data_IF_967098862403
#
_entry.id   IF_967098862403
#
_cell.length_a   1.000
_cell.length_b   1.000
_cell.length_c   1.000
_cell.angle_alpha   90.00
_cell.angle_beta   90.00
_cell.angle_gamma   90.00
#
_symmetry.space_group_name_H-M   'P 1'
#
loop_
_entity.id
_entity.type
_entity.pdbx_description
1 polymer ?
#
# COMPACT_ATOMS: atom_id res chain seq x y z
N UNK A 1 -7.59 4.64 28.37
CA UNK A 1 -8.21 5.26 27.13
C UNK A 1 -9.97 4.70 27.37
N UNK A 2 -10.51 5.81 27.35
CA UNK A 2 -12.27 4.79 27.33
C UNK A 2 -12.42 3.98 25.91
N UNK A 3 -13.10 2.93 26.28
CA UNK A 3 -13.65 2.16 25.32
C UNK A 3 -13.87 2.59 23.91
N UNK A 4 -14.68 3.92 23.94
CA UNK A 4 -14.74 4.23 22.49
C UNK A 4 -13.53 4.86 21.82
N UNK A 5 -12.45 5.04 21.94
CA UNK A 5 -11.34 5.78 21.79
C UNK A 5 -10.72 4.33 20.81
N UNK A 6 -10.30 3.07 22.05
CA UNK A 6 -9.83 2.31 21.30
C UNK A 6 -10.50 1.44 19.94
N UNK A 7 -12.49 1.60 20.20
CA UNK A 7 -13.01 1.09 19.23
C UNK A 7 -12.22 1.55 18.00
N UNK A 8 -12.85 2.87 17.74
CA UNK A 8 -12.12 4.18 16.68
C UNK A 8 -10.78 3.83 16.27
N UNK A 9 -9.56 4.04 17.22
CA UNK A 9 -8.25 3.57 16.91
C UNK A 9 -8.35 2.10 16.13
N UNK A 10 -9.18 0.75 16.46
CA UNK A 10 -9.22 -0.54 15.71
C UNK A 10 -10.02 -0.16 14.32
N UNK A 11 -11.02 0.33 14.33
CA UNK A 11 -11.73 0.92 12.83
C UNK A 11 -10.79 1.60 11.91
N UNK A 12 -10.03 2.44 12.50
CA UNK A 12 -8.86 3.11 11.78
C UNK A 12 -7.58 2.28 10.87
N UNK A 13 -7.28 1.16 11.97
CA UNK A 13 -6.51 0.77 11.50
C UNK A 13 -6.66 -0.54 11.13
N UNK A 14 -8.42 -0.98 10.61
CA UNK A 14 -8.65 -2.02 9.87
C UNK A 14 -8.93 -1.02 8.46
N UNK A 15 -9.56 0.44 8.04
CA UNK A 15 -9.85 0.72 7.28
C UNK A 15 -8.59 1.13 6.53
N UNK A 16 -7.54 1.32 7.22
CA UNK A 16 -6.07 1.58 6.86
C UNK A 16 -5.32 0.53 5.86
N UNK A 17 -5.32 -0.91 6.52
CA UNK A 17 -5.14 -2.17 6.38
C UNK A 17 -5.35 -2.91 5.28
N UNK A 18 -6.76 -2.35 4.91
CA UNK A 18 -7.98 -2.91 4.06
C UNK A 18 -7.73 -2.43 2.42
N UNK A 19 -7.49 -1.07 2.72
CA UNK A 19 -7.13 -0.08 1.66
C UNK A 19 -5.19 -0.52 1.19
N UNK A 20 -4.28 -0.48 2.02
CA UNK A 20 -3.04 -0.80 1.71
C UNK A 20 -3.41 -2.41 0.83
N UNK A 21 -4.01 -3.16 1.31
CA UNK A 21 -4.02 -4.75 0.96
C UNK A 21 -4.93 -4.62 -0.37
N UNK A 22 -5.71 -3.38 -0.35
CA UNK A 22 -6.54 -2.89 -2.00
C UNK A 22 -5.18 -2.51 -2.91
N UNK A 23 -4.27 -1.35 -2.42
CA UNK A 23 -3.42 -1.05 -3.12
C UNK A 23 -2.45 -1.91 -3.52
N UNK A 24 -1.87 -3.09 -3.06
CA UNK A 24 -0.62 -3.36 -2.86
C UNK A 24 -1.76 -4.89 -3.68
N UNK A 25 -2.67 -5.39 -4.16
CA UNK A 25 -3.70 -6.11 -4.94
C UNK A 25 -3.36 -5.91 -6.13
N UNK A 26 -3.82 -4.50 -6.64
CA UNK A 26 -3.85 -3.76 -7.58
C UNK A 26 -2.41 -3.82 -8.42
N UNK A 27 -1.49 -3.53 -7.71
CA UNK A 27 0.01 -3.29 -7.69
C UNK A 27 0.67 -4.79 -7.98
N UNK A 28 -0.01 -5.45 -7.48
CA UNK A 28 0.58 -6.86 -7.86
C UNK A 28 0.18 -7.81 -9.12
N UNK A 29 -1.11 -7.37 -9.42
CA UNK A 29 -2.01 -7.63 -10.86
C UNK A 29 -1.58 -6.39 -11.90
N UNK A 30 -1.28 -5.68 -11.79
CA UNK A 30 -0.53 -4.59 -12.62
C UNK A 30 0.75 -5.45 -12.83
N UNK A 31 1.61 -5.58 -12.16
CA UNK A 31 2.91 -6.08 -12.16
C UNK A 31 2.79 -7.39 -12.91
N UNK A 32 1.71 -8.33 -12.34
CA UNK A 32 1.58 -9.67 -13.10
C UNK A 32 1.41 -9.10 -14.64
N UNK A 33 0.14 -8.45 -15.24
CA UNK A 33 0.22 -7.99 -16.41
C UNK A 33 0.93 -7.76 -17.15
N UNK A 34 1.85 -6.72 -16.83
CA UNK A 34 3.21 -6.24 -17.46
C UNK A 34 3.85 -7.41 -17.51
N UNK A 35 4.22 -8.57 -16.74
CA UNK A 35 5.06 -9.43 -16.98
C UNK A 35 4.55 -10.90 -17.80
N UNK A 36 3.27 -10.86 -18.23
CA UNK A 36 2.63 -11.33 -19.20
C UNK A 36 2.10 -11.17 -20.38
N UNK A 37 3.02 -9.68 -20.46
CA UNK A 37 2.45 -8.88 -21.69
C UNK A 37 3.72 -9.17 -22.53
N UNK A 38 4.94 -9.39 -21.77
CA UNK A 38 6.10 -9.49 -22.11
C UNK A 38 6.75 -8.05 -22.08
N UNK A 39 6.09 -7.29 -21.61
CA UNK A 39 7.10 -5.50 -21.31
C UNK A 39 8.03 -5.59 -20.55
N UNK A 40 7.98 -6.92 -19.82
CA UNK A 40 9.02 -6.89 -18.88
C UNK A 40 9.96 -8.29 -19.33
N UNK A 41 10.77 -8.39 -20.28
CA UNK A 41 11.57 -8.91 -20.85
C UNK A 41 12.22 -9.86 -19.77
N UNK A 42 11.71 -11.53 -19.55
CA UNK A 42 13.03 -12.72 -18.43
C UNK A 42 13.81 -12.61 -19.12
N UNK A 43 14.77 -12.50 -18.25
CA UNK A 43 16.48 -12.29 -18.31
C UNK A 43 16.41 -13.69 -18.95
N UNK A 44 17.20 -13.59 -19.83
CA UNK A 44 17.02 -14.93 -20.52
C UNK A 44 19.06 -15.42 -19.99
N UNK A 45 19.07 -16.70 -19.56
CA UNK A 45 20.47 -17.82 -19.35
C UNK A 45 21.81 -16.88 -18.09
N UNK A 46 21.58 -15.82 -18.03
CA UNK A 46 22.44 -15.46 -16.99
C UNK A 46 21.84 -15.31 -15.37
N UNK A 47 22.69 -15.62 -14.29
CA UNK A 47 22.31 -15.90 -12.85
C UNK A 47 22.28 -14.29 -12.12
N UNK A 48 23.35 -13.27 -13.13
CA UNK A 48 24.31 -11.99 -12.30
C UNK A 48 22.37 -10.94 -13.20
N UNK A 49 21.95 -11.86 -14.03
CA UNK A 49 20.76 -10.45 -15.02
C UNK A 49 19.71 -11.21 -13.93
N UNK A 50 19.33 -12.27 -13.89
CA UNK A 50 18.09 -12.48 -12.30
C UNK A 50 18.49 -11.54 -11.31
N UNK A 51 19.22 -11.36 -10.66
CA UNK A 51 20.07 -10.94 -9.73
C UNK A 51 19.67 -9.56 -9.70
N UNK A 52 19.63 -9.00 -10.94
CA UNK A 52 19.60 -7.40 -11.20
C UNK A 52 17.92 -6.70 -11.17
N UNK A 53 17.14 -7.93 -12.50
CA UNK A 53 15.96 -8.27 -12.86
C UNK A 53 14.81 -8.17 -11.42
N UNK A 54 15.35 -8.48 -10.26
CA UNK A 54 14.41 -9.33 -8.85
C UNK A 54 14.15 -7.29 -8.34
N UNK A 55 15.12 -6.90 -8.06
CA UNK A 55 14.97 -5.49 -7.58
C UNK A 55 14.39 -4.48 -8.19
N UNK A 56 14.46 -4.29 -9.58
CA UNK A 56 13.66 -3.78 -10.35
C UNK A 56 12.45 -3.88 -10.62
N UNK A 57 12.34 -5.05 -10.68
CA UNK A 57 10.55 -5.53 -10.68
C UNK A 57 10.47 -5.19 -8.87
N UNK A 58 10.70 -5.19 -8.17
CA UNK A 58 10.06 -4.87 -6.75
C UNK A 58 10.51 -3.69 -6.62
N UNK A 59 11.62 -2.76 -7.58
CA UNK A 59 11.15 -1.17 -7.42
C UNK A 59 9.60 -1.05 -8.35
N UNK A 60 8.84 -1.79 -9.68
CA UNK A 60 7.92 -1.24 -10.31
C UNK A 60 7.07 -1.63 -9.19
N UNK A 61 7.19 -2.63 -8.59
CA UNK A 61 6.03 -3.12 -7.32
C UNK A 61 6.03 -1.94 -6.59
N UNK A 62 6.69 -1.32 -6.41
CA UNK A 62 6.86 -0.44 -5.31
C UNK A 62 6.33 1.64 -5.72
N UNK A 63 6.61 1.53 -6.78
CA UNK A 63 6.31 2.59 -7.55
C UNK A 63 4.29 2.27 -7.73
N UNK A 64 4.26 1.27 -8.69
CA UNK A 64 3.01 0.87 -8.86
C UNK A 64 2.51 1.03 -6.96
N UNK A 65 2.31 0.65 -6.23
CA UNK A 65 1.69 0.71 -5.08
C UNK A 65 1.75 2.36 -4.36
N UNK A 66 2.85 3.12 -4.80
CA UNK A 66 2.57 4.47 -4.37
C UNK A 66 1.89 4.86 -5.28
N UNK A 67 1.49 4.63 -6.33
CA UNK A 67 0.37 5.20 -6.71
C UNK A 67 -0.71 4.97 -6.49
N UNK A 68 -1.29 4.00 -5.58
CA UNK A 68 -2.54 3.76 -4.49
C UNK A 68 -2.40 5.14 -3.18
N UNK A 69 -1.14 5.42 -2.58
CA UNK A 69 -0.76 6.16 -1.63
C UNK A 69 -1.88 7.13 -1.24
N UNK A 70 -1.68 8.11 -2.46
CA UNK A 70 -2.42 9.38 -2.28
C UNK A 70 -4.56 9.11 -1.61
N UNK A 71 -4.60 7.95 -1.73
CA UNK A 71 -6.01 7.55 -1.62
C UNK A 71 -5.91 6.95 -0.06
N UNK A 72 -4.99 6.47 0.73
CA UNK A 72 -4.52 6.02 1.62
C UNK A 72 -3.99 7.18 2.89
N UNK A 73 -3.44 8.21 2.11
CA UNK A 73 -3.35 9.51 2.98
C UNK A 73 -4.70 10.76 2.72
N UNK A 74 -5.37 10.61 1.94
CA UNK A 74 -6.94 10.87 2.32
C UNK A 74 -7.43 10.55 2.82
N UNK A 75 -7.95 8.62 3.12
CA UNK A 75 -8.18 8.34 4.51
C UNK A 75 -8.30 8.69 5.95
N UNK A 76 -6.52 8.69 5.67
CA UNK A 76 -5.76 8.96 7.40
C UNK A 76 -5.86 10.03 7.77
N UNK A 77 -5.89 11.07 6.48
CA UNK A 77 -6.29 12.79 6.61
C UNK A 77 -7.91 12.87 6.98
N UNK A 78 -8.47 12.49 6.38
CA UNK A 78 -10.47 12.40 6.87
C UNK A 78 -10.36 11.98 7.95
N UNK A 79 -9.51 10.90 8.60
CA UNK A 79 -9.60 10.38 9.35
C UNK A 79 -9.35 11.23 10.74
N UNK A 80 -8.58 11.85 10.80
CA UNK A 80 -7.58 12.69 11.63
C UNK A 80 -8.39 13.77 11.81
N UNK A 81 -9.10 14.60 10.96
CA UNK A 81 -9.73 15.67 10.65
C UNK A 81 -11.23 15.32 11.95
N UNK A 82 -11.85 13.72 11.31
CA UNK A 82 -13.10 13.78 11.92
C UNK A 82 -13.42 13.24 13.40
N UNK A 83 -12.08 12.40 13.93
CA UNK A 83 -11.42 11.89 14.81
C UNK A 83 -10.32 12.42 15.81
N UNK A 84 -9.56 12.17 14.86
CA UNK A 84 -8.20 12.98 15.54
C UNK A 84 -7.89 13.89 16.34
N UNK A 85 -8.82 15.03 16.91
CA UNK A 85 -8.68 16.10 17.45
C UNK A 85 -9.41 16.10 18.78
N UNK A 86 -10.72 16.01 18.66
CA UNK A 86 -11.69 15.31 20.07
C UNK A 86 -11.32 14.14 20.97
N UNK A 87 -11.28 13.02 20.25
CA UNK A 87 -10.78 11.67 21.44
C UNK A 87 -9.09 11.98 21.43
N UNK A 88 -8.21 13.03 21.22
CA UNK A 88 -7.27 13.27 21.68
C UNK A 88 -6.86 14.03 23.32
N UNK A 89 -8.16 14.92 23.61
CA UNK A 89 -8.35 15.64 24.61
C UNK A 89 -8.59 14.45 25.54
N UNK A 90 -7.54 14.23 26.92
CA UNK A 90 -7.40 13.84 28.29
C UNK A 90 -8.15 14.99 28.92
N UNK A 91 -9.50 15.41 28.70
CA UNK A 91 -10.12 16.30 29.94
C UNK A 91 -10.42 15.19 31.30
#
# INVERSE_FOLDING_TARGET
>A
MRPEALAAWTQLYAAVGLLAGICATCALLRTIIELQSGAIGLPTDTWKQKAIWFPRLWLRFQLNYLSGFPCIMGIALLYAHYIGFDAFNPS
#
